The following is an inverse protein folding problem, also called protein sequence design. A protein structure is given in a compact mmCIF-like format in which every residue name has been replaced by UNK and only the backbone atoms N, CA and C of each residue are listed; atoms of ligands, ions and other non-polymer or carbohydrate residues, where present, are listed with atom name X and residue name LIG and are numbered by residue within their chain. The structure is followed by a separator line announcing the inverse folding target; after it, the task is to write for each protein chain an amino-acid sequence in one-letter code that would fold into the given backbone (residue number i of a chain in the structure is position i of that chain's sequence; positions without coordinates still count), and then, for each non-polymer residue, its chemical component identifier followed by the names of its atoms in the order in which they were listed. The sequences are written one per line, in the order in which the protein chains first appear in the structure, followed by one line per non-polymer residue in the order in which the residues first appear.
data_IF_088260184354
#
_entry.id   IF_088260184354
#
_cell.length_a   1.000
_cell.length_b   1.000
_cell.length_c   1.000
_cell.angle_alpha   90.00
_cell.angle_beta   90.00
_cell.angle_gamma   90.00
#
_symmetry.space_group_name_H-M   'P 1'
#
loop_
_entity.id
_entity.type
_entity.pdbx_description
1 polymer ?
#
# COMPACT_ATOMS: atom_id res chain seq x y z
N UNK A 1 18.51 13.26 19.37
CA UNK A 1 18.79 14.55 19.48
C UNK A 1 18.24 15.76 20.16
N UNK A 2 18.91 16.30 20.76
CA UNK A 2 18.51 17.58 21.91
C UNK A 2 18.49 18.63 21.34
N UNK A 3 17.33 19.80 21.22
CA UNK A 3 17.91 20.73 20.49
C UNK A 3 17.13 21.87 21.84
N UNK A 4 18.35 22.48 22.06
CA UNK A 4 18.22 23.71 23.12
C UNK A 4 18.34 25.29 22.71
N UNK A 5 17.69 26.01 22.79
CA UNK A 5 17.05 27.13 22.55
C UNK A 5 17.74 28.35 23.79
N UNK A 6 19.10 28.85 23.47
CA UNK A 6 19.46 29.82 24.84
C UNK A 6 18.47 30.91 24.91
N UNK A 7 18.00 31.13 25.89
CA UNK A 7 16.86 32.23 25.68
C UNK A 7 16.80 33.45 25.83
N UNK A 8 16.40 34.85 25.38
CA UNK A 8 16.81 35.72 25.44
C UNK A 8 16.54 36.35 26.67
N UNK A 9 17.33 37.63 26.63
CA UNK A 9 16.63 38.93 27.80
C UNK A 9 15.17 39.32 27.32
N UNK A 10 14.46 38.34 28.55
CA UNK A 10 13.25 39.23 27.99
C UNK A 10 11.84 37.34 28.27
N UNK A 11 12.98 36.66 28.12
CA UNK A 11 12.04 35.34 28.07
C UNK A 11 11.70 34.76 29.25
N UNK A 12 10.31 34.62 30.02
CA UNK A 12 9.52 34.35 31.01
C UNK A 12 9.29 33.13 31.47
N UNK A 13 9.26 32.08 30.88
CA UNK A 13 9.20 30.46 30.57
C UNK A 13 10.75 29.73 29.71
N UNK A 14 11.81 29.61 30.67
CA UNK A 14 12.56 28.96 29.84
C UNK A 14 12.30 27.25 29.79
N UNK A 15 11.08 27.11 30.60
CA UNK A 15 10.79 25.08 30.37
C UNK A 15 10.49 25.03 28.89
N UNK A 16 10.18 25.64 28.27
CA UNK A 16 9.44 25.57 26.71
C UNK A 16 10.82 25.46 25.52
N UNK A 17 12.00 25.95 26.03
CA UNK A 17 13.20 26.37 25.52
C UNK A 17 14.08 25.13 24.74
N UNK A 18 13.47 23.83 25.78
CA UNK A 18 14.44 22.33 25.49
C UNK A 18 13.13 21.46 24.86
N UNK A 19 13.36 20.98 23.44
CA UNK A 19 12.96 20.28 22.91
C UNK A 19 13.97 18.76 22.71
N UNK A 20 13.16 17.55 23.37
CA UNK A 20 13.69 16.51 23.05
C UNK A 20 13.00 15.14 22.08
N UNK A 21 13.83 14.96 20.85
CA UNK A 21 13.38 14.27 20.08
C UNK A 21 14.19 13.01 20.25
N UNK A 22 13.09 11.37 20.26
CA UNK A 22 13.66 10.49 20.40
C UNK A 22 13.34 9.44 19.42
N UNK A 23 14.01 8.98 17.84
CA UNK A 23 13.81 8.36 17.29
C UNK A 23 14.33 7.13 17.54
N UNK A 24 13.76 5.83 18.03
CA UNK A 24 13.83 4.84 17.62
C UNK A 24 14.76 4.18 16.53
N UNK A 25 15.77 4.15 16.40
CA UNK A 25 16.53 3.39 15.60
C UNK A 25 16.30 2.06 15.58
N UNK A 26 15.51 1.41 14.90
CA UNK A 26 15.38 0.31 15.13
C UNK A 26 16.68 -0.32 14.08
N UNK A 27 17.64 -0.73 14.72
CA UNK A 27 18.82 -1.01 14.12
C UNK A 27 19.11 -2.15 13.80
N UNK A 28 18.97 -3.36 13.74
CA UNK A 28 20.16 -4.37 12.63
C UNK A 28 18.56 -5.04 11.82
N UNK A 29 19.26 -4.00 9.98
CA UNK A 29 18.80 -4.93 9.12
C UNK A 29 19.49 -6.14 8.73
N UNK A 30 18.60 -7.44 8.87
CA UNK A 30 19.71 -8.28 7.55
C UNK A 30 20.29 -7.97 6.54
N UNK A 31 21.89 -8.32 6.84
CA UNK A 31 22.20 -7.69 5.27
C UNK A 31 21.79 -8.29 4.19
N UNK A 32 21.03 -8.42 3.89
CA UNK A 32 20.17 -9.38 3.01
C UNK A 32 18.65 -9.31 2.44
N UNK A 33 17.98 -7.84 2.87
CA UNK A 33 16.73 -7.71 3.20
C UNK A 33 16.10 -7.72 1.75
N UNK A 34 14.32 -7.73 1.74
CA UNK A 34 13.43 -7.31 0.43
C UNK A 34 12.28 -6.78 1.16
N UNK A 35 11.89 -5.45 0.75
CA UNK A 35 11.50 -5.05 0.68
C UNK A 35 10.13 -4.57 -0.07
N UNK A 36 8.75 -4.18 -0.27
CA UNK A 36 7.90 -3.74 -1.41
C UNK A 36 6.73 -2.89 -1.08
N UNK A 37 6.52 -2.45 -1.99
CA UNK A 37 5.35 -1.16 -1.68
C UNK A 37 4.73 -0.72 -3.15
N UNK A 38 3.66 -1.03 -3.06
CA UNK A 38 2.89 -0.83 -1.20
C UNK A 38 3.15 -1.84 -0.55
N UNK A 39 3.33 -2.19 0.51
CA UNK A 39 3.30 -2.70 1.53
C UNK A 39 2.12 -3.81 2.50
N UNK A 40 1.67 -4.77 2.91
CA UNK A 40 0.59 -4.93 3.63
C UNK A 40 -0.75 -5.47 2.69
N UNK A 41 -1.95 -5.03 2.85
CA UNK A 41 -3.10 -5.39 1.80
C UNK A 41 -3.20 -4.22 0.84
N UNK A 42 -3.37 -5.01 -0.54
CA UNK A 42 -2.88 -3.98 -1.66
C UNK A 42 -4.61 -4.41 -1.98
N UNK A 43 -4.76 -3.47 -2.64
CA UNK A 43 -6.32 -3.46 -3.55
C UNK A 43 -6.21 -3.57 -4.57
N UNK A 44 -7.52 -3.65 -5.21
CA UNK A 44 -7.39 -3.69 -6.91
C UNK A 44 -7.00 -2.96 -7.66
N UNK A 45 -6.88 -1.36 -7.08
CA UNK A 45 -6.37 -0.08 -7.31
C UNK A 45 -4.68 0.09 -7.55
N UNK A 46 -4.30 -1.10 -6.42
CA UNK A 46 -2.45 -0.96 -6.30
C UNK A 46 -2.57 -2.35 -7.61
N UNK A 47 -2.32 -1.56 -8.49
CA UNK A 47 -1.93 -2.75 -9.65
C UNK A 47 -0.70 -2.83 -9.83
N UNK A 48 0.30 -1.89 -9.19
CA UNK A 48 1.94 -2.49 -9.70
C UNK A 48 2.57 -2.59 -8.04
N UNK A 49 3.69 -3.47 -7.75
CA UNK A 49 4.22 -3.80 -6.73
C UNK A 49 5.91 -3.00 -7.55
N UNK A 50 6.23 -2.23 -6.56
CA UNK A 50 7.65 -2.40 -5.96
C UNK A 50 8.57 -3.39 -5.39
N UNK A 51 9.56 -3.83 -5.74
CA UNK A 51 10.12 -4.71 -4.90
C UNK A 51 11.51 -3.99 -5.22
N UNK A 52 12.34 -4.06 -3.53
CA UNK A 52 13.71 -3.58 -3.36
C UNK A 52 14.23 -4.97 -2.63
N UNK A 53 15.49 -4.98 -3.50
CA UNK A 53 16.07 -6.24 -2.83
C UNK A 53 17.88 -5.34 -2.49
N UNK A 54 18.00 -5.92 -0.92
CA UNK A 54 18.97 -4.99 -0.48
C UNK A 54 20.04 -6.15 -0.25
N UNK A 55 21.31 -5.89 -0.17
CA UNK A 55 22.36 -6.93 -0.45
C UNK A 55 23.74 -6.28 0.51
N UNK A 56 24.40 -7.35 1.13
CA UNK A 56 25.46 -6.49 1.83
C UNK A 56 26.77 -7.60 1.59
N UNK A 57 27.57 -7.82 1.29
CA UNK A 57 28.79 -8.56 0.94
C UNK A 57 29.51 -8.65 2.94
N UNK A 58 28.88 -9.54 3.45
CA UNK A 58 29.58 -9.45 5.02
C UNK A 58 30.92 -10.92 5.20
N UNK A 59 31.01 -11.47 3.84
CA UNK A 59 32.24 -12.25 3.68
C UNK A 59 33.72 -11.43 4.08
N UNK A 60 34.53 -11.70 4.06
CA UNK A 60 35.89 -11.76 4.75
C UNK A 60 37.19 -11.06 3.41
N UNK A 61 36.26 -11.37 2.41
CA UNK A 61 36.91 -10.54 1.22
C UNK A 61 36.20 -10.01 0.16
N UNK A 62 36.60 -8.90 -0.73
CA UNK A 62 35.48 -8.38 -2.12
C UNK A 62 35.21 -9.60 -3.05
N UNK A 63 34.25 -9.65 -3.26
CA UNK A 63 33.54 -10.28 -4.66
C UNK A 63 33.96 -10.22 -5.97
N UNK A 64 33.67 -11.02 -6.94
CA UNK A 64 34.22 -11.24 -8.24
C UNK A 64 32.77 -10.91 -8.66
N UNK A 65 31.88 -11.21 -8.76
CA UNK A 65 30.53 -11.44 -9.51
C UNK A 65 29.11 -11.12 -8.11
N UNK A 66 28.34 -11.39 -8.45
CA UNK A 66 27.30 -11.46 -7.98
C UNK A 66 26.06 -11.78 -8.66
N UNK A 67 25.20 -13.15 -8.44
CA UNK A 67 23.94 -13.45 -9.20
C UNK A 67 23.28 -13.11 -8.31
N UNK A 68 21.66 -12.27 -8.64
CA UNK A 68 20.60 -12.52 -7.92
C UNK A 68 19.26 -12.76 -8.48
N UNK A 69 18.31 -13.80 -7.73
CA UNK A 69 17.52 -14.53 -8.19
C UNK A 69 16.09 -14.39 -7.30
N UNK A 70 15.24 -14.03 -7.69
CA UNK A 70 14.00 -13.71 -7.54
C UNK A 70 13.02 -14.58 -8.20
N UNK A 71 12.16 -15.31 -7.59
CA UNK A 71 10.99 -16.18 -8.10
C UNK A 71 9.82 -15.81 -7.94
N UNK A 72 8.94 -15.25 -8.74
CA UNK A 72 7.83 -14.40 -8.69
C UNK A 72 6.93 -14.98 -8.43
N UNK A 73 5.76 -14.72 -7.20
CA UNK A 73 4.46 -15.25 -7.46
C UNK A 73 4.06 -15.61 -8.96
N UNK A 74 2.84 -16.91 -8.80
CA UNK A 74 1.96 -16.95 -9.73
C UNK A 74 0.90 -15.71 -10.22
N UNK A 75 0.96 -15.08 -9.00
CA UNK A 75 -0.11 -14.13 -8.91
C UNK A 75 0.29 -12.83 -9.42
N UNK A 76 1.70 -12.28 -9.95
CA UNK A 76 2.25 -11.57 -10.82
C UNK A 76 2.22 -11.94 -12.16
N UNK A 77 2.51 -10.70 -12.79
CA UNK A 77 2.88 -10.94 -14.28
C UNK A 77 4.06 -10.40 -15.05
N UNK A 78 4.66 -11.59 -15.28
CA UNK A 78 6.37 -11.57 -15.51
C UNK A 78 6.81 -10.25 -16.83
N UNK A 79 6.02 -10.78 -18.11
CA UNK A 79 5.93 -10.13 -19.05
C UNK A 79 6.07 -8.28 -18.27
N UNK A 80 5.50 -8.00 -17.30
CA UNK A 80 5.39 -6.36 -17.03
C UNK A 80 6.56 -6.12 -16.07
N UNK A 81 7.53 -6.61 -15.80
CA UNK A 81 9.04 -6.70 -15.02
C UNK A 81 9.71 -5.39 -15.45
N UNK A 82 10.06 -4.24 -14.74
CA UNK A 82 10.49 -3.42 -15.03
C UNK A 82 11.54 -3.12 -14.44
N UNK A 83 12.86 -2.90 -14.73
CA UNK A 83 14.37 -2.34 -13.88
C UNK A 83 14.01 -0.74 -13.57
N UNK A 84 13.86 -0.75 -12.11
CA UNK A 84 14.13 0.75 -12.23
C UNK A 84 15.62 1.38 -11.39
N UNK A 85 16.20 1.10 -10.52
CA UNK A 85 16.98 1.33 -10.55
C UNK A 85 18.23 0.19 -9.66
N UNK A 86 19.74 0.51 -10.03
CA UNK A 86 20.68 -1.04 -9.39
C UNK A 86 21.68 0.34 -8.57
N UNK A 87 22.55 -0.02 -7.56
CA UNK A 87 23.59 0.32 -7.12
C UNK A 87 24.77 0.12 -8.23
N UNK A 88 24.80 -0.96 -8.87
CA UNK A 88 25.75 -1.09 -10.65
C UNK A 88 24.97 -1.51 -11.04
N UNK A 89 25.82 -1.52 -12.66
CA UNK A 89 25.32 -1.71 -13.61
C UNK A 89 25.39 -3.41 -13.71
N UNK A 90 24.36 -4.29 -14.12
CA UNK A 90 24.37 -5.65 -14.04
C UNK A 90 24.77 -5.47 -15.64
N UNK A 91 25.46 -7.07 -15.55
CA UNK A 91 26.01 -7.33 -17.12
C UNK A 91 24.78 -8.09 -17.97
N UNK A 92 23.76 -8.75 -17.64
CA UNK A 92 22.81 -9.46 -17.76
C UNK A 92 21.38 -10.03 -16.83
N UNK A 93 20.29 -9.78 -17.70
CA UNK A 93 18.95 -9.95 -16.65
C UNK A 93 18.29 -10.63 -18.00
N UNK A 94 17.98 -11.48 -16.88
CA UNK A 94 17.12 -12.65 -18.10
C UNK A 94 16.00 -13.13 -17.33
N UNK A 95 14.66 -13.55 -17.89
CA UNK A 95 13.35 -14.07 -16.83
C UNK A 95 12.83 -15.02 -18.02
N UNK A 96 12.97 -16.20 -16.97
CA UNK A 96 12.93 -17.60 -17.43
C UNK A 96 11.84 -18.61 -16.27
N UNK A 97 11.51 -19.48 -17.46
CA UNK A 97 9.81 -20.71 -16.65
C UNK A 97 9.18 -19.23 -16.28
N UNK A 98 8.11 -19.73 -15.28
CA UNK A 98 6.84 -19.19 -14.90
C UNK A 98 7.16 -17.49 -14.27
N UNK A 99 8.58 -16.56 -14.05
CA UNK A 99 8.72 -15.80 -13.61
C UNK A 99 9.95 -16.11 -12.60
N UNK A 100 11.29 -16.40 -13.15
CA UNK A 100 12.20 -16.43 -12.51
C UNK A 100 12.93 -15.66 -13.10
N UNK A 101 13.30 -14.10 -11.93
CA UNK A 101 14.28 -12.62 -12.40
C UNK A 101 15.57 -13.27 -12.19
N UNK A 102 16.65 -13.03 -12.86
CA UNK A 102 17.90 -13.56 -12.77
C UNK A 102 19.27 -12.24 -13.23
N UNK A 103 19.63 -11.43 -12.13
CA UNK A 103 20.34 -10.45 -12.14
C UNK A 103 22.16 -10.53 -12.67
N UNK A 104 23.01 -10.58 -13.57
CA UNK A 104 24.03 -10.99 -12.89
C UNK A 104 24.87 -9.52 -13.22
N UNK A 105 25.60 -9.99 -12.20
CA UNK A 105 26.67 -8.67 -11.92
C UNK A 105 27.95 -8.93 -12.10
N UNK A 106 28.43 -9.27 -13.63
CA UNK A 106 30.05 -9.40 -13.61
C UNK A 106 31.15 -8.63 -14.86
N UNK A 107 31.85 -8.20 -14.06
CA UNK A 107 32.61 -8.06 -12.71
C UNK A 107 31.83 -7.37 -12.11
N UNK A 108 32.00 -7.67 -10.76
CA UNK A 108 31.29 -6.69 -9.67
C UNK A 108 32.53 -6.44 -8.58
N UNK A 109 33.10 -5.90 -8.20
CA UNK A 109 33.90 -5.82 -6.41
C UNK A 109 32.89 -5.42 -5.36
N UNK A 110 32.49 -6.29 -4.77
CA UNK A 110 31.94 -4.98 -3.28
C UNK A 110 32.71 -6.06 -2.39
N UNK A 111 33.23 -5.15 -1.72
CA UNK A 111 34.25 -4.65 -0.75
C UNK A 111 33.50 -5.16 0.53
N UNK A 112 34.19 -6.47 1.59
CA UNK A 112 33.53 -6.59 2.69
C UNK A 112 33.49 -5.41 3.53
N UNK A 113 32.14 -6.32 4.32
CA UNK A 113 31.56 -5.34 5.49
C UNK A 113 32.60 -4.75 6.64
N UNK A 114 33.25 -5.30 7.32
CA UNK A 114 34.39 -5.30 8.06
C UNK A 114 35.43 -4.32 7.39
N UNK A 115 35.82 -4.26 6.14
CA UNK A 115 36.64 -3.23 5.78
C UNK A 115 36.39 -1.72 4.97
N UNK A 116 35.04 -2.09 4.60
CA UNK A 116 33.74 -0.89 4.47
C UNK A 116 32.57 -0.88 4.48
N UNK A 117 31.94 -0.80 5.73
CA UNK A 117 30.33 -1.15 5.95
C UNK A 117 29.30 -0.41 5.12
N UNK A 118 29.62 0.80 4.51
CA UNK A 118 28.52 1.36 3.38
C UNK A 118 29.01 1.11 1.90
N UNK A 119 30.10 0.61 1.94
CA UNK A 119 30.58 0.40 0.36
C UNK A 119 30.57 -1.08 0.13
N UNK A 120 30.15 -1.81 1.53
CA UNK A 120 29.73 -3.40 1.26
C UNK A 120 28.48 -3.20 0.16
N UNK A 121 27.15 -2.42 0.70
CA UNK A 121 25.77 -2.47 0.28
C UNK A 121 25.29 -2.33 -0.85
N UNK A 122 24.85 -3.02 -1.34
CA UNK A 122 24.18 -2.40 -2.26
C UNK A 122 22.32 -2.90 -2.54
N UNK A 123 22.19 -2.26 -3.65
CA UNK A 123 20.27 -2.93 -3.72
C UNK A 123 20.07 -3.17 -5.44
N UNK A 124 19.22 -3.62 -5.51
CA UNK A 124 18.01 -3.70 -6.87
C UNK A 124 17.05 -3.26 -6.44
N UNK A 125 16.27 -2.89 -7.36
CA UNK A 125 15.16 -2.39 -7.37
C UNK A 125 13.95 -2.58 -8.98
N UNK A 126 12.99 -3.44 -8.89
CA UNK A 126 12.13 -3.12 -9.99
C UNK A 126 10.72 -3.37 -9.69
N UNK A 127 9.76 -2.80 -10.48
CA UNK A 127 8.32 -3.14 -10.72
C UNK A 127 7.41 -4.33 -11.46
N UNK A 128 6.52 -4.93 -10.81
CA UNK A 128 5.93 -5.66 -11.27
C UNK A 128 4.40 -5.60 -11.48
N UNK A 129 3.55 -5.99 -12.30
CA UNK A 129 2.32 -5.80 -11.81
C UNK A 129 1.61 -7.11 -11.63
N UNK A 130 0.89 -7.18 -10.19
CA UNK A 130 -0.26 -8.16 -10.20
C UNK A 130 -0.97 -8.62 -11.54
N UNK A 131 -1.54 -9.73 -11.29
CA UNK A 131 -2.64 -10.63 -12.41
C UNK A 131 -3.75 -9.72 -11.92
N UNK A 132 -4.64 -9.59 -12.71
CA UNK A 132 -6.30 -8.52 -12.64
C UNK A 132 -6.97 -9.46 -12.21
N UNK A 133 -7.84 -9.01 -11.23
CA UNK A 133 -9.07 -9.60 -10.72
C UNK A 133 -8.54 -10.80 -9.66
N UNK A 134 -7.31 -10.47 -9.03
CA UNK A 134 -7.01 -11.92 -7.69
C UNK A 134 -8.72 -11.64 -6.47
N UNK A 135 -8.58 -12.87 -6.15
CA UNK A 135 -9.23 -13.03 -5.52
C UNK A 135 -9.01 -12.50 -3.68
N UNK A 136 -9.97 -11.70 -3.35
CA UNK A 136 -9.65 -11.03 -1.51
C UNK A 136 -9.06 -12.31 -1.00
N UNK A 137 -8.17 -11.97 -0.04
CA UNK A 137 -7.19 -13.27 0.65
C UNK A 137 -6.81 -13.42 0.10
N UNK A 138 -6.32 -13.40 -1.31
CA UNK A 138 -5.38 -14.09 -1.96
C UNK A 138 -3.61 -13.04 -1.42
N UNK A 139 -2.83 -14.15 -1.06
CA UNK A 139 -1.60 -14.04 -0.86
C UNK A 139 -0.28 -13.87 -1.90
N UNK A 140 0.54 -12.69 -1.82
CA UNK A 140 1.19 -12.88 -2.68
C UNK A 140 2.70 -12.53 -2.11
N UNK A 141 3.21 -13.58 -2.01
CA UNK A 141 4.65 -14.13 -1.62
C UNK A 141 5.95 -13.87 -2.29
N UNK A 142 6.96 -13.36 -2.16
CA UNK A 142 8.07 -13.17 -2.80
C UNK A 142 9.42 -13.17 -1.83
N UNK A 143 10.63 -13.58 -2.53
CA UNK A 143 11.67 -14.13 -1.98
C UNK A 143 12.38 -14.09 -2.72
N UNK A 144 13.78 -13.51 -2.40
CA UNK A 144 15.19 -13.60 -3.41
C UNK A 144 16.30 -14.07 -2.72
N UNK A 145 17.17 -14.62 -3.47
CA UNK A 145 18.43 -15.40 -3.36
C UNK A 145 19.64 -14.45 -3.91
N UNK A 146 20.62 -14.11 -2.77
CA UNK A 146 21.62 -13.65 -3.50
C UNK A 146 22.92 -14.60 -3.84
N UNK A 147 23.91 -14.76 -4.48
CA UNK A 147 24.89 -15.30 -4.25
C UNK A 147 25.77 -14.80 -4.49
N UNK A 148 26.86 -14.97 -3.95
CA UNK A 148 28.04 -13.83 -3.97
C UNK A 148 29.23 -15.26 -4.07
N UNK A 149 29.79 -15.00 -5.63
CA UNK A 149 30.83 -15.64 -6.28
C UNK A 149 30.03 -17.41 -6.07
N UNK A 150 31.08 -18.12 -5.87
CA UNK A 150 30.39 -19.42 -6.05
C UNK A 150 29.84 -19.79 -4.82
N UNK A 151 29.58 -19.00 -4.07
CA UNK A 151 29.16 -19.33 -2.39
C UNK A 151 27.55 -19.84 -2.69
N UNK A 152 26.82 -20.74 -1.51
CA UNK A 152 25.72 -20.74 -1.39
C UNK A 152 24.99 -19.74 -1.46
N UNK A 153 23.54 -19.56 -1.69
CA UNK A 153 22.62 -18.38 -1.77
C UNK A 153 22.78 -18.09 -0.20
N UNK A 154 22.54 -16.59 0.06
CA UNK A 154 21.86 -16.04 1.28
C UNK A 154 20.69 -15.42 0.43
N UNK A 155 19.34 -15.93 1.36
CA UNK A 155 18.30 -15.83 1.26
C UNK A 155 17.50 -14.46 1.93
N UNK A 156 16.53 -13.87 1.07
CA UNK A 156 16.11 -12.16 1.76
C UNK A 156 14.80 -13.39 2.94
N UNK A 157 14.70 -11.88 3.50
CA UNK A 157 12.82 -12.61 4.44
C UNK A 157 12.05 -12.22 3.07
N UNK A 158 10.30 -12.83 3.47
CA UNK A 158 9.99 -13.57 2.45
C UNK A 158 8.86 -11.94 2.29
N UNK A 159 8.77 -10.87 1.45
CA UNK A 159 7.97 -10.19 1.64
C UNK A 159 6.23 -10.90 1.49
N UNK A 160 5.10 -10.50 2.17
CA UNK A 160 3.83 -10.64 1.86
C UNK A 160 2.55 -9.91 1.49
N UNK A 161 1.77 -9.43 0.44
CA UNK A 161 0.87 -8.68 0.47
C UNK A 161 -0.46 -9.38 0.33
N UNK A 162 -1.13 -9.39 0.81
CA UNK A 162 -2.37 -10.07 0.86
C UNK A 162 -3.65 -8.80 -0.04
N UNK A 163 -4.43 -9.46 -1.18
CA UNK A 163 -5.16 -8.83 -1.94
C UNK A 163 -6.36 -8.83 -0.98
N UNK A 164 -7.00 -7.16 -0.86
CA UNK A 164 -7.93 -7.14 0.12
C UNK A 164 -9.44 -5.79 -0.72
N UNK A 165 -9.99 -6.00 -0.13
CA UNK A 165 -11.04 -5.09 -0.56
C UNK A 165 -10.58 -3.30 -0.43
N UNK A 166 -10.42 -2.42 -0.83
CA UNK A 166 -10.24 -1.12 -0.98
C UNK A 166 -10.98 -0.72 0.25
N UNK A 167 -10.31 -0.15 1.31
CA UNK A 167 -10.79 0.20 2.49
C UNK A 167 -10.62 1.57 2.30
N UNK A 168 -11.68 2.31 1.78
CA UNK A 168 -11.89 3.86 1.48
C UNK A 168 -12.14 4.48 3.06
N UNK A 169 -11.58 4.83 3.65
CA UNK A 169 -11.63 5.93 3.85
C UNK A 169 -12.21 7.17 3.49
N UNK A 170 -13.27 7.46 3.17
CA UNK A 170 -13.68 8.73 2.20
C UNK A 170 -13.47 9.78 3.06
N UNK A 171 -12.72 10.36 2.47
CA UNK A 171 -12.01 11.72 2.56
C UNK A 171 -13.21 12.10 2.05
N UNK A 172 -14.08 12.76 2.47
CA UNK A 172 -15.07 13.58 1.93
C UNK A 172 -14.49 15.00 0.94
N UNK A 173 -14.28 14.42 0.26
CA UNK A 173 -13.26 15.93 -0.79
C UNK A 173 -14.39 17.05 -1.15
N UNK A 174 -14.36 17.68 -0.23
CA UNK A 174 -15.11 18.84 -0.07
C UNK A 174 -15.02 19.73 -1.40
N UNK A 175 -15.13 19.20 -2.34
CA UNK A 175 -14.85 20.02 -3.86
C UNK A 175 -16.26 19.50 -4.85
N UNK A 176 -17.02 18.88 -3.98
CA UNK A 176 -18.67 18.46 -4.66
C UNK A 176 -19.41 19.37 -4.05
N UNK A 177 -20.22 20.17 -4.77
CA UNK A 177 -21.34 20.81 -4.06
C UNK A 177 -22.71 20.13 -3.55
N UNK A 178 -22.32 19.15 -3.54
CA UNK A 178 -23.24 17.37 -3.27
C UNK A 178 -23.55 17.71 -1.65
N UNK A 179 -24.61 17.99 -1.25
CA UNK A 179 -24.88 17.69 0.56
C UNK A 179 -25.85 16.57 0.19
N UNK A 180 -26.01 15.46 1.24
CA UNK A 180 -26.83 14.92 1.25
C UNK A 180 -27.28 14.83 2.86
N UNK A 181 -28.97 14.35 3.10
CA UNK A 181 -29.58 14.61 4.97
C UNK A 181 -30.43 13.66 4.07
N UNK A 182 -30.35 12.98 5.93
CA UNK A 182 -31.15 11.60 6.01
C UNK A 182 -31.57 12.62 7.34
N UNK A 183 -33.04 11.71 7.20
CA UNK A 183 -34.09 11.83 8.39
C UNK A 183 -34.80 11.22 8.86
N UNK A 184 -35.50 10.50 9.82
CA UNK A 184 -35.05 10.77 11.27
C UNK A 184 -33.45 9.63 10.75
N UNK A 185 -32.65 9.95 11.17
CA UNK A 185 -31.48 9.47 11.38
C UNK A 185 -30.63 9.25 12.64
N UNK A 186 -30.94 8.06 13.69
CA UNK A 186 -31.06 7.01 13.41
C UNK A 186 -33.00 6.29 13.21
N UNK A 187 -32.78 5.38 12.42
CA UNK A 187 -34.22 4.73 11.94
C UNK A 187 -34.60 3.97 12.71
N UNK A 188 -36.03 3.45 12.26
CA UNK A 188 -36.62 2.33 12.61
C UNK A 188 -37.50 1.60 11.99
N UNK A 189 -37.77 2.34 10.92
CA UNK A 189 -38.81 1.74 9.69
C UNK A 189 -38.30 2.50 8.50
N UNK A 190 -38.31 3.74 8.40
CA UNK A 190 -38.25 4.62 7.04
C UNK A 190 -37.30 5.70 7.61
N UNK A 191 -36.14 6.20 6.91
CA UNK A 191 -35.31 7.24 7.10
C UNK A 191 -35.71 8.22 5.25
N UNK A 192 -35.70 9.78 5.11
CA UNK A 192 -35.79 10.01 3.82
C UNK A 192 -34.24 10.90 3.79
N UNK A 193 -34.46 10.65 3.15
CA UNK A 193 -32.56 10.82 1.38
C UNK A 193 -33.15 12.14 0.97
N UNK A 194 -32.35 13.06 1.27
CA UNK A 194 -32.20 14.53 0.55
C UNK A 194 -31.16 14.91 0.42
N UNK A 195 -31.16 15.07 -1.27
CA UNK A 195 -29.48 15.18 -1.74
C UNK A 195 -30.03 16.65 -2.87
N UNK A 196 -28.66 17.15 -2.49
CA UNK A 196 -28.92 18.79 -3.31
C UNK A 196 -27.22 18.78 -3.72
N UNK A 197 -27.16 19.63 -4.83
CA UNK A 197 -26.16 19.74 -5.93
C UNK A 197 -25.65 18.80 -6.92
N UNK A 198 -27.05 17.77 -6.76
CA UNK A 198 -27.04 16.96 -8.34
C UNK A 198 -28.32 17.41 -9.18
N UNK A 199 -27.97 17.81 -10.84
CA UNK A 199 -29.02 18.18 -11.51
C UNK A 199 -28.96 17.18 -12.57
N UNK A 200 -28.82 15.75 -12.49
CA UNK A 200 -28.71 14.76 -12.92
C UNK A 200 -29.33 13.45 -12.17
N UNK A 201 -29.62 12.01 -13.13
CA UNK A 201 -30.10 11.47 -12.56
C UNK A 201 -28.91 10.77 -11.58
N UNK A 202 -28.84 9.87 -10.42
CA UNK A 202 -28.17 9.13 -9.77
C UNK A 202 -27.84 8.02 -9.27
N UNK A 203 -27.73 7.40 -8.56
CA UNK A 203 -28.02 6.10 -7.84
C UNK A 203 -27.99 6.10 -6.54
N UNK A 204 -27.98 5.48 -5.78
CA UNK A 204 -27.72 5.14 -4.14
C UNK A 204 -27.32 3.18 -3.92
N UNK A 205 -26.59 3.10 -3.50
CA UNK A 205 -26.12 2.16 -2.95
C UNK A 205 -25.91 2.42 -0.75
N UNK A 206 -26.15 1.03 -0.34
CA UNK A 206 -25.92 0.76 1.35
C UNK A 206 -25.66 -0.26 1.66
N UNK A 207 -24.75 0.05 2.10
CA UNK A 207 -23.57 -1.00 2.44
C UNK A 207 -23.50 -1.63 4.41
N UNK A 208 -23.63 -2.78 4.41
CA UNK A 208 -23.34 -3.03 5.83
C UNK A 208 -21.66 -2.55 6.13
N UNK A 209 -21.13 -2.97 7.73
CA UNK A 209 -20.01 -2.47 7.76
C UNK A 209 -18.80 -3.39 7.37
N UNK A 210 -19.15 -4.37 6.76
CA UNK A 210 -18.32 -5.53 5.92
C UNK A 210 -18.06 -4.96 4.66
N UNK A 211 -18.77 -3.75 4.23
CA UNK A 211 -18.52 -3.78 2.59
C UNK A 211 -19.78 -4.50 2.07
N UNK A 212 -20.66 -5.56 2.51
CA UNK A 212 -21.70 -6.12 1.75
C UNK A 212 -22.37 -5.50 1.58
N UNK A 213 -23.46 -4.92 -0.15
CA UNK A 213 -24.27 -4.28 -0.40
C UNK A 213 -25.44 -4.84 0.48
N UNK A 214 -26.21 -4.11 0.88
CA UNK A 214 -27.77 -4.71 1.29
C UNK A 214 -28.92 -4.14 0.49
N UNK A 215 -28.75 -2.70 -0.12
CA UNK A 215 -29.78 -2.06 -0.74
C UNK A 215 -29.19 -1.22 -2.25
N UNK A 216 -29.76 -1.65 -3.28
CA UNK A 216 -29.56 -0.78 -3.92
C UNK A 216 -30.73 -0.04 -4.90
N UNK A 217 -30.54 1.09 -5.39
CA UNK A 217 -31.55 2.17 -6.47
C UNK A 217 -30.78 2.53 -7.35
N UNK A 218 -30.78 2.15 -8.46
CA UNK A 218 -29.98 2.32 -9.40
C UNK A 218 -29.95 3.75 -10.30
N UNK A 219 -31.23 3.83 -9.91
CA UNK A 219 -31.70 5.22 -10.48
C UNK A 219 -32.83 6.25 -10.09
N UNK A 220 -32.36 7.05 -9.67
CA UNK A 220 -33.13 8.36 -8.99
C UNK A 220 -33.62 9.98 -9.97
N UNK A 221 -34.78 10.13 -10.06
CA UNK A 221 -34.48 11.49 -11.00
C UNK A 221 -35.09 12.57 -9.99
N UNK A 222 -35.47 12.29 -8.67
CA UNK A 222 -35.92 12.87 -7.23
C UNK A 222 -34.87 13.40 -6.68
N UNK A 223 -34.65 14.71 -6.43
CA UNK A 223 -33.69 14.81 -5.25
C UNK A 223 -34.00 14.53 -3.64
N UNK A 224 -34.69 13.55 -3.73
CA UNK A 224 -35.77 13.01 -2.45
C UNK A 224 -35.98 11.76 -2.73
N UNK A 225 -35.99 10.76 -1.75
CA UNK A 225 -36.02 9.43 -1.52
C UNK A 225 -36.00 8.58 -0.65
N UNK A 226 -36.81 7.66 -0.53
CA UNK A 226 -37.11 7.14 1.38
C UNK A 226 -36.53 5.87 0.90
N UNK A 227 -35.07 5.59 2.11
CA UNK A 227 -34.48 3.79 1.99
C UNK A 227 -35.73 3.48 3.46
N UNK A 228 -35.96 2.19 3.21
CA UNK A 228 -36.66 1.13 4.40
C UNK A 228 -35.93 0.42 5.14
N UNK A 229 -35.93 0.30 5.99
CA UNK A 229 -35.35 -0.59 7.27
C UNK A 229 -35.93 -2.02 6.62
N UNK A 230 -37.09 -2.63 6.23
CA UNK A 230 -37.15 -3.92 5.51
C UNK A 230 -36.62 -5.00 6.33
N UNK A 231 -35.12 -5.61 5.73
CA UNK A 231 -34.44 -7.12 6.24
C UNK A 231 -33.45 -6.18 6.95
N UNK A 232 -33.12 -5.29 7.27
CA UNK A 232 -31.73 -4.79 7.60
C UNK A 232 -31.76 -4.60 8.74
N UNK A 233 -30.98 -5.37 9.94
CA UNK A 233 -30.29 -5.58 10.96
C UNK A 233 -30.43 -4.37 11.95
N UNK A 234 -30.48 -4.04 13.13
CA UNK A 234 -30.04 -2.91 13.69
C UNK A 234 -28.25 -3.39 13.84
N UNK A 235 -28.11 -1.27 13.26
CA UNK A 235 -26.67 -1.45 13.48
C UNK A 235 -26.60 -0.03 12.28
N UNK A 236 -25.04 -0.16 12.12
CA UNK A 236 -24.36 1.10 10.72
C UNK A 236 -24.20 0.32 9.79
N UNK A 237 -25.17 1.54 8.78
CA UNK A 237 -24.51 1.23 7.49
C UNK A 237 -24.05 2.50 6.57
N UNK A 238 -23.19 1.85 5.72
CA UNK A 238 -22.31 3.21 5.05
C UNK A 238 -23.41 2.76 3.55
N UNK A 239 -23.57 4.37 3.36
CA UNK A 239 -23.92 4.83 1.78
C UNK A 239 -23.24 5.36 0.77
N UNK A 240 -23.28 5.10 -0.61
CA UNK A 240 -22.90 6.31 -1.54
C UNK A 240 -23.88 6.54 -2.36
N UNK A 241 -23.85 7.61 -2.80
CA UNK A 241 -24.53 8.47 -3.58
C UNK A 241 -23.74 8.71 -5.36
N UNK A 242 -24.18 7.77 -6.15
CA UNK A 242 -23.75 7.22 -7.60
C UNK A 242 -24.10 8.33 -8.46
N UNK A 243 -23.10 8.95 -8.94
CA UNK A 243 -23.25 9.83 -10.33
C UNK A 243 -22.76 9.26 -11.75
N UNK A 244 -23.41 9.21 -12.37
CA UNK A 244 -22.96 8.37 -13.90
C UNK A 244 -22.00 7.15 -13.57
N UNK A 245 -22.32 6.34 -12.68
CA UNK A 245 -21.81 5.38 -12.18
C UNK A 245 -20.14 5.45 -11.27
N UNK A 246 -20.18 6.97 -10.98
CA UNK A 246 -18.64 7.49 -10.33
C UNK A 246 -19.25 8.09 -8.96
N UNK A 247 -18.80 7.63 -7.98
CA UNK A 247 -19.22 7.78 -5.95
C UNK A 247 -19.04 9.74 -6.48
N UNK A 248 -20.53 10.47 -5.77
CA UNK A 248 -20.33 11.68 -5.61
C UNK A 248 -20.65 11.98 -4.30
N UNK A 249 -21.16 11.31 -3.50
CA UNK A 249 -20.77 11.41 -1.93
C UNK A 249 -21.11 10.29 -1.53
N UNK A 250 -21.34 10.07 -0.25
CA UNK A 250 -21.39 8.81 0.80
C UNK A 250 -21.64 9.71 2.38
N UNK A 251 -22.43 8.94 2.87
CA UNK A 251 -22.69 9.10 4.74
C UNK A 251 -22.89 7.62 5.06
N UNK A 252 -23.79 7.77 6.61
CA UNK A 252 -24.00 7.19 7.31
C UNK A 252 -24.96 6.56 7.78
N UNK A 253 -26.16 5.74 7.68
CA UNK A 253 -27.15 5.44 8.21
C UNK A 253 -26.80 4.73 9.52
N UNK A 254 -28.08 4.64 10.52
CA UNK A 254 -28.04 3.77 11.58
C UNK A 254 -29.72 3.40 11.64
N UNK A 255 -29.62 2.43 11.89
CA UNK A 255 -31.09 1.01 11.65
C UNK A 255 -31.19 1.07 13.28
N UNK A 256 -32.09 0.98 14.13
CA UNK A 256 -32.60 0.68 15.48
C UNK A 256 -33.58 0.13 15.24
#
# INVERSE_FOLDING_TARGET
STFTITPKIGDCDTTDNQYSYSEIVTGSHDPNEKTVSPSGPVTADDSVLTYTIHFQNTGTDSTHFIVIKDTLSSNLNPATVRNIASSDKYSAFNISGTGILTWTFNPLRVVDSATNPSGSKRFIMFTVHKKPNLPVGTTINNTASVYFDYNTAVVTNTVSDTEALPTYIFEVSNNSNVSVKAFPNPFNDVTHIVVTGINEKFGFELYDVTGRLQQTIPSIDNNQFDVHKGQLANGVYLYRILVTGKPAAYGKLVVE
#
